data_IF_956706462687
#
_entry.id   IF_956706462687
#
_cell.length_a   1.000
_cell.length_b   1.000
_cell.length_c   1.000
_cell.angle_alpha   90.00
_cell.angle_beta   90.00
_cell.angle_gamma   90.00
#
_symmetry.space_group_name_H-M   'P 1'
#
loop_
_entity.id
_entity.type
_entity.pdbx_description
1 polymer ?
#
# COMPACT_ATOMS: atom_id res chain seq x y z
N UNK A 1 -1.82 3.31 16.16
CA UNK A 1 -3.11 2.99 16.43
C UNK A 1 -3.06 1.91 18.02
N UNK A 2 -4.46 2.03 18.23
CA UNK A 2 -4.65 1.78 19.75
C UNK A 2 -4.65 -0.53 19.94
N UNK A 3 -4.17 -0.60 20.84
CA UNK A 3 -4.48 -2.12 20.64
C UNK A 3 -5.54 -2.43 20.31
N UNK A 4 -6.10 -3.53 19.62
CA UNK A 4 -7.41 -4.39 18.92
C UNK A 4 -7.84 -3.47 17.94
N UNK A 5 -7.22 -2.16 17.28
CA UNK A 5 -8.18 -1.70 16.19
C UNK A 5 -7.08 -1.82 15.16
N UNK A 6 -8.40 -2.43 14.09
CA UNK A 6 -8.03 -3.24 12.86
C UNK A 6 -8.02 -1.91 11.75
N UNK A 7 -7.21 -1.91 10.53
CA UNK A 7 -7.51 -1.06 9.60
C UNK A 7 -8.51 -1.24 8.75
N UNK A 8 -9.34 -0.15 8.50
CA UNK A 8 -10.25 -0.36 7.99
C UNK A 8 -9.80 0.90 6.76
N UNK A 9 -10.50 0.69 5.47
CA UNK A 9 -10.51 1.50 4.44
C UNK A 9 -10.18 3.35 4.69
N UNK A 10 -10.34 3.30 5.03
CA UNK A 10 -10.11 4.84 5.72
C UNK A 10 -9.24 5.11 5.95
N UNK A 11 -8.38 4.56 7.39
CA UNK A 11 -7.25 4.91 7.90
C UNK A 11 -6.34 3.94 6.86
N UNK A 12 -6.66 3.30 6.54
CA UNK A 12 -5.67 2.66 5.02
C UNK A 12 -5.10 3.51 4.37
N UNK A 13 -6.56 4.74 3.73
CA UNK A 13 -6.11 5.86 2.61
C UNK A 13 -5.17 6.74 3.50
N UNK A 14 -5.43 6.67 4.88
CA UNK A 14 -4.50 8.22 5.32
C UNK A 14 -3.23 7.74 5.51
N UNK A 15 -3.05 6.45 5.79
CA UNK A 15 -1.46 5.88 5.42
C UNK A 15 -0.75 6.03 4.53
N UNK A 16 -1.52 5.90 2.96
CA UNK A 16 -1.36 6.18 2.30
C UNK A 16 -1.08 7.13 1.55
N UNK A 17 -1.28 8.32 2.30
CA UNK A 17 -1.17 9.86 2.12
C UNK A 17 0.36 10.30 2.72
N UNK A 18 0.19 9.56 4.21
CA UNK A 18 1.46 9.58 4.80
C UNK A 18 2.99 9.35 4.24
N UNK A 19 2.66 7.71 3.68
CA UNK A 19 3.60 7.42 3.00
C UNK A 19 3.95 7.94 1.53
N UNK A 20 3.12 8.07 0.73
CA UNK A 20 3.35 9.41 -0.01
C UNK A 20 4.31 10.63 0.17
N UNK A 21 3.55 11.40 1.10
CA UNK A 21 4.42 12.50 1.60
C UNK A 21 6.37 11.94 1.97
N UNK A 22 6.03 10.62 2.91
CA UNK A 22 7.63 10.50 3.35
C UNK A 22 8.22 9.70 2.42
N UNK A 23 7.78 9.19 1.01
CA UNK A 23 8.52 9.32 -0.17
C UNK A 23 8.90 10.35 -0.61
N UNK A 24 8.11 10.89 -1.30
CA UNK A 24 8.23 12.36 -1.49
C UNK A 24 9.55 13.02 -1.17
N UNK A 25 9.69 12.91 0.29
CA UNK A 25 10.77 13.26 0.98
C UNK A 25 12.12 12.72 1.07
N UNK A 26 12.01 11.48 0.91
CA UNK A 26 13.64 10.26 1.08
C UNK A 26 13.71 10.07 -0.44
N UNK A 27 12.53 10.40 -1.81
CA UNK A 27 12.74 9.25 -2.94
C UNK A 27 12.15 9.97 -3.62
N UNK A 28 12.06 11.28 -3.87
CA UNK A 28 11.28 11.99 -4.80
C UNK A 28 11.51 11.51 -5.86
N UNK A 29 12.32 11.17 -6.92
CA UNK A 29 12.29 10.57 -7.89
C UNK A 29 11.34 9.44 -8.42
N UNK A 30 11.20 8.53 -7.20
CA UNK A 30 9.89 7.61 -7.36
C UNK A 30 8.77 8.25 -7.44
N UNK A 31 8.15 9.18 -6.69
CA UNK A 31 6.95 9.87 -7.11
C UNK A 31 7.03 10.88 -8.24
N UNK A 32 7.81 11.72 -8.78
CA UNK A 32 8.16 12.32 -9.66
C UNK A 32 8.26 12.04 -11.18
N UNK A 33 8.90 10.61 -11.47
CA UNK A 33 9.28 10.22 -12.78
C UNK A 33 8.73 9.64 -13.84
N UNK A 34 8.93 7.95 -12.55
CA UNK A 34 8.24 6.66 -12.96
C UNK A 34 6.77 6.12 -12.66
N UNK A 35 6.37 6.52 -12.32
CA UNK A 35 4.83 6.37 -11.15
C UNK A 35 5.52 5.51 -10.34
N UNK A 36 4.60 4.85 -8.87
CA UNK A 36 5.44 4.16 -7.97
C UNK A 36 4.18 2.81 -8.26
N UNK A 37 4.92 1.93 -8.69
CA UNK A 37 3.89 0.18 -8.11
C UNK A 37 3.85 0.01 -6.88
N UNK A 38 2.69 -0.06 -6.44
CA UNK A 38 2.23 -0.97 -5.38
C UNK A 38 2.42 -1.97 -5.43
N UNK A 39 2.92 -2.79 -4.21
CA UNK A 39 2.57 -4.06 -4.37
C UNK A 39 2.22 -4.37 -2.98
N UNK A 40 0.55 -5.23 -2.58
CA UNK A 40 0.07 -5.04 -1.54
C UNK A 40 -0.88 -6.09 -1.87
N UNK A 41 -1.51 -7.30 -0.37
CA UNK A 41 -2.33 -8.10 -0.61
C UNK A 41 -3.89 -7.55 -0.94
N UNK A 42 -4.55 -8.77 -1.52
CA UNK A 42 -5.92 -8.56 -1.58
C UNK A 42 -7.23 -7.74 -0.50
N UNK A 43 -6.98 -7.56 0.66
CA UNK A 43 -7.72 -7.78 1.77
C UNK A 43 -8.58 -6.30 1.45
N UNK A 44 -9.92 -6.73 2.05
CA UNK A 44 -10.58 -5.67 1.94
C UNK A 44 -10.50 -4.61 1.96
N UNK A 45 -10.17 -3.90 3.07
CA UNK A 45 -9.75 -2.73 3.10
C UNK A 45 -9.01 -2.28 2.17
N UNK A 46 -8.31 -2.92 1.53
CA UNK A 46 -7.09 -2.64 0.09
C UNK A 46 -7.65 -2.07 -1.22
N UNK A 47 -8.78 -3.19 -1.74
CA UNK A 47 -9.52 -3.49 -2.75
C UNK A 47 -10.23 -2.36 -2.81
N UNK A 48 -10.90 -1.52 -1.58
CA UNK A 48 -12.40 -0.89 -1.55
C UNK A 48 -12.07 -0.02 -2.34
N UNK A 49 -13.33 0.47 -2.64
CA UNK A 49 -13.95 1.73 -3.80
C UNK A 49 -12.85 2.88 -3.70
N UNK A 50 -12.70 3.11 -1.74
CA UNK A 50 -11.90 4.54 -1.49
C UNK A 50 -10.46 4.47 -1.77
N UNK A 51 -10.00 3.26 -1.45
CA UNK A 51 -8.62 2.68 -1.85
C UNK A 51 -8.13 2.91 -3.29
N UNK A 52 -8.73 2.40 -3.95
CA UNK A 52 -8.65 2.37 -5.04
C UNK A 52 -8.76 3.69 -6.21
N UNK A 53 -9.60 4.12 -5.74
CA UNK A 53 -10.08 5.90 -5.74
C UNK A 53 -8.03 6.92 -5.44
N UNK A 54 -8.51 6.59 -4.32
CA UNK A 54 -6.87 6.90 -3.73
C UNK A 54 -5.93 6.75 -4.46
N UNK A 55 -5.66 5.25 -4.56
CA UNK A 55 -4.54 4.79 -5.54
C UNK A 55 -4.49 5.87 -6.69
N UNK A 56 -5.32 5.78 -7.50
CA UNK A 56 -5.31 6.56 -8.94
C UNK A 56 -5.38 7.64 -8.44
N UNK A 57 -5.56 8.57 -7.68
CA UNK A 57 -5.17 10.43 -7.38
C UNK A 57 -3.48 10.42 -7.06
N UNK A 58 -3.29 9.41 -6.43
CA UNK A 58 -1.51 9.03 -5.82
C UNK A 58 -1.12 8.72 -7.63
N UNK A 59 -1.57 7.95 -8.16
CA UNK A 59 -0.92 7.85 -9.35
C UNK A 59 -0.44 6.72 -9.10
N UNK A 60 -0.63 5.72 -8.34
CA UNK A 60 0.45 4.36 -8.08
C UNK A 60 -0.13 3.77 -8.79
N UNK A 61 0.50 2.44 -9.56
CA UNK A 61 -0.07 1.58 -10.18
C UNK A 61 -0.17 0.22 -9.24
N UNK A 62 -1.26 -0.60 -9.08
CA UNK A 62 -1.00 -1.47 -8.17
C UNK A 62 -0.13 -2.73 -8.98
N UNK A 63 0.12 -3.22 -8.75
CA UNK A 63 0.90 -4.99 -8.86
C UNK A 63 -0.24 -5.89 -8.71
N UNK A 64 -0.84 -6.89 -9.50
CA UNK A 64 -1.66 -8.02 -9.33
C UNK A 64 -0.68 -8.89 -7.89
N UNK A 65 -1.74 -9.49 -7.59
CA UNK A 65 -1.01 -10.03 -5.98
C UNK A 65 -2.43 -11.19 -6.35
N UNK A 66 -1.86 -12.74 -6.28
CA UNK A 66 -3.28 -13.83 -6.34
C UNK A 66 -3.07 -13.66 -4.64
N UNK A 67 -4.72 -14.76 -4.29
CA UNK A 67 -5.13 -14.62 -3.31
C UNK A 67 -4.16 -15.40 -2.53
N UNK A 68 -3.80 -15.77 -1.33
CA UNK A 68 -3.68 -16.42 0.05
C UNK A 68 -1.92 -16.68 -0.64
N UNK A 69 -0.99 -16.02 -0.93
CA UNK A 69 0.62 -16.04 -1.71
C UNK A 69 1.30 -14.96 -0.68
N UNK A 70 1.69 -15.20 0.64
CA UNK A 70 2.49 -14.64 1.22
C UNK A 70 3.74 -14.89 0.66
N UNK A 71 4.10 -16.23 0.06
CA UNK A 71 5.51 -16.09 -0.63
C UNK A 71 5.78 -15.06 -1.42
N UNK A 72 4.71 -14.78 -2.12
CA UNK A 72 4.95 -13.97 -3.04
C UNK A 72 4.78 -12.52 -2.47
N UNK A 73 4.82 -11.74 -1.23
CA UNK A 73 4.83 -10.74 -0.60
C UNK A 73 6.34 -10.41 0.12
N UNK A 74 7.30 -9.61 -0.19
CA UNK A 74 8.08 -9.10 0.35
C UNK A 74 8.45 -9.79 1.54
N UNK A 75 7.56 -8.66 1.98
CA UNK A 75 7.03 -7.57 3.37
C UNK A 75 6.66 -9.34 4.26
N UNK A 76 5.90 -10.26 3.73
CA UNK A 76 5.49 -11.52 4.61
C UNK A 76 6.75 -12.95 4.55
N UNK A 77 7.37 -12.83 3.37
CA UNK A 77 8.55 -13.94 3.11
C UNK A 77 10.24 -13.21 4.17
N UNK A 78 9.90 -11.92 3.88
CA UNK A 78 11.47 -11.52 4.48
C UNK A 78 11.51 -10.61 4.97
N UNK A 79 10.96 -9.50 5.56
CA UNK A 79 11.06 -8.70 6.82
C UNK A 79 10.07 -9.17 7.59
N UNK A 80 9.05 -10.05 7.63
CA UNK A 80 8.18 -10.77 8.95
C UNK A 80 8.46 -11.94 9.29
N UNK A 81 9.61 -12.60 8.74
CA UNK A 81 9.88 -14.04 8.64
C UNK A 81 9.86 -14.11 9.73
N UNK A 82 9.39 -15.15 10.94
CA UNK A 82 9.11 -15.97 12.19
C UNK A 82 10.42 -16.91 11.88
#
# INVERSE_FOLDING_TARGET
MKPGETINSELYCQLLDKVHQKLFQKRPSLVNRKGSILLHDNKRPHISRITLQKLNDLKYETLAHPPYSPDLAPTDFHFFKN
#
